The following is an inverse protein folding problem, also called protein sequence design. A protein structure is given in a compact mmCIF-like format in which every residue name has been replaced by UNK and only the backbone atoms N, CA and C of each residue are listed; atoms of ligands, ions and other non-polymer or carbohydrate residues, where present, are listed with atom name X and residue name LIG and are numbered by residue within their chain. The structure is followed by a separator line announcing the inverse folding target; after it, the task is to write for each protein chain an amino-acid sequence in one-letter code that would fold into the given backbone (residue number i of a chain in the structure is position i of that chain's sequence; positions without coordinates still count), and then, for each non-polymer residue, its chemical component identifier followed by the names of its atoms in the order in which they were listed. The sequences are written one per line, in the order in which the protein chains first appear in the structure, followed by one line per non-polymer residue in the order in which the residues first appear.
data_IF_106630846293
#
_entry.id   IF_106630846293
#
_cell.length_a   1.000
_cell.length_b   1.000
_cell.length_c   1.000
_cell.angle_alpha   90.00
_cell.angle_beta   90.00
_cell.angle_gamma   90.00
#
_symmetry.space_group_name_H-M   'P 1'
#
loop_
_entity.id
_entity.type
_entity.pdbx_description
1 polymer ?
#
# COMPACT_ATOMS: atom_id res chain seq x y z
N UNK A 1 18.06 6.94 -19.95
CA UNK A 1 17.32 7.97 -19.37
C UNK A 1 18.71 8.37 -18.33
N UNK A 2 19.56 9.17 -18.02
CA UNK A 2 19.70 10.20 -17.05
C UNK A 2 19.39 9.97 -15.37
N UNK A 3 20.40 10.38 -14.39
CA UNK A 3 20.15 10.11 -13.13
C UNK A 3 19.10 11.15 -12.94
N UNK A 4 19.43 12.44 -13.17
CA UNK A 4 17.81 12.76 -12.94
C UNK A 4 16.60 12.90 -12.88
N UNK A 5 16.86 12.39 -14.49
CA UNK A 5 15.33 11.93 -14.91
C UNK A 5 14.84 10.24 -14.28
N UNK A 6 15.63 9.40 -13.27
CA UNK A 6 15.50 8.43 -12.79
C UNK A 6 14.89 8.85 -11.41
N UNK A 7 15.95 9.97 -10.79
CA UNK A 7 15.16 10.21 -9.23
C UNK A 7 13.81 10.89 -9.67
N UNK A 8 14.21 12.04 -10.59
CA UNK A 8 12.47 12.58 -10.56
C UNK A 8 11.09 11.33 -10.78
N UNK A 9 11.55 10.69 -11.81
CA UNK A 9 10.71 9.44 -12.00
C UNK A 9 10.19 9.01 -10.48
N UNK A 10 11.01 8.11 -9.48
CA UNK A 10 11.09 8.25 -8.54
C UNK A 10 10.14 9.23 -7.55
N UNK A 11 10.85 10.58 -7.40
CA UNK A 11 10.37 11.44 -6.68
C UNK A 11 8.75 11.41 -7.23
N UNK A 12 8.36 11.41 -8.51
CA UNK A 12 6.69 11.13 -8.88
C UNK A 12 5.95 10.66 -8.51
N UNK A 13 6.01 9.33 -7.51
CA UNK A 13 5.27 8.51 -6.37
C UNK A 13 4.84 9.49 -5.35
N UNK A 14 3.75 9.10 -4.68
CA UNK A 14 3.25 9.69 -3.31
C UNK A 14 3.96 9.50 -2.09
N UNK A 15 4.38 10.10 -1.53
CA UNK A 15 5.07 10.24 0.06
C UNK A 15 6.20 9.90 -0.10
N UNK A 16 6.96 10.33 -1.48
CA UNK A 16 8.31 9.90 -1.53
C UNK A 16 9.63 11.10 -1.49
N UNK A 17 10.90 11.00 -0.85
CA UNK A 17 11.53 11.76 -0.75
C UNK A 17 13.34 11.50 -0.88
N UNK A 18 13.94 11.88 -1.45
CA UNK A 18 15.24 11.96 -1.75
C UNK A 18 16.35 11.86 -0.38
N UNK A 19 17.76 10.99 -0.36
CA UNK A 19 18.27 11.23 0.38
C UNK A 19 19.64 10.48 -0.14
N UNK A 20 20.63 11.27 0.15
CA UNK A 20 22.29 10.99 -0.13
C UNK A 20 22.70 10.06 1.53
N UNK A 21 22.98 8.36 1.68
CA UNK A 21 22.79 8.34 2.29
C UNK A 21 24.58 8.00 3.33
N UNK A 22 25.25 8.48 2.56
CA UNK A 22 26.18 8.39 2.45
C UNK A 22 27.68 9.76 2.08
N UNK A 23 28.63 9.23 2.92
CA UNK A 23 29.26 11.16 2.35
C UNK A 23 29.95 10.99 0.71
N UNK A 24 29.72 10.09 0.39
CA UNK A 24 30.07 9.60 -1.14
C UNK A 24 28.79 10.47 -1.85
N UNK A 25 28.83 11.25 -2.51
CA UNK A 25 27.70 12.02 -3.26
C UNK A 25 27.30 11.03 -4.81
N UNK A 26 28.36 10.08 -4.72
CA UNK A 26 27.54 9.00 -6.07
C UNK A 26 26.08 8.08 -5.54
N UNK A 27 26.23 7.99 -4.25
CA UNK A 27 24.73 7.51 -3.71
C UNK A 27 23.65 8.13 -3.47
N UNK A 28 22.66 8.21 -4.39
CA UNK A 28 21.28 8.78 -3.96
C UNK A 28 20.43 7.90 -3.80
N UNK A 29 19.25 8.32 -3.46
CA UNK A 29 18.15 6.85 -3.26
C UNK A 29 16.85 7.44 -3.17
N UNK A 30 15.74 7.21 -3.25
CA UNK A 30 14.36 7.77 -3.06
C UNK A 30 14.02 6.39 -2.00
N UNK A 31 13.17 7.32 -0.79
CA UNK A 31 12.64 6.74 0.18
C UNK A 31 11.27 6.88 0.45
N UNK A 32 10.36 6.05 1.22
CA UNK A 32 9.11 6.22 1.14
C UNK A 32 8.58 6.96 2.43
N UNK A 33 8.14 8.06 2.94
CA UNK A 33 8.49 8.94 4.40
C UNK A 33 7.34 8.44 5.01
N UNK A 34 7.30 7.93 6.44
CA UNK A 34 6.96 7.23 7.62
C UNK A 34 7.65 5.81 7.94
N UNK A 35 7.52 4.89 6.70
CA UNK A 35 7.88 4.23 6.45
C UNK A 35 9.78 3.95 6.46
N UNK A 36 10.24 4.69 6.15
CA UNK A 36 11.64 4.98 6.07
C UNK A 36 12.45 4.13 4.81
N UNK A 37 11.84 3.30 3.95
CA UNK A 37 11.92 2.11 3.10
C UNK A 37 12.77 2.88 2.41
N UNK A 38 13.61 2.56 1.29
CA UNK A 38 13.61 2.75 0.14
C UNK A 38 13.62 1.75 -0.93
N UNK A 39 13.09 2.27 -2.14
CA UNK A 39 12.81 1.38 -2.79
C UNK A 39 13.55 1.92 -4.85
N UNK A 40 14.17 3.04 -4.36
CA UNK A 40 15.16 2.90 -5.73
C UNK A 40 16.32 3.78 -4.75
N UNK A 41 17.54 3.16 -5.65
CA UNK A 41 19.10 3.57 -5.82
C UNK A 41 19.46 4.04 -7.00
N UNK A 42 20.59 4.97 -6.90
CA UNK A 42 21.66 5.24 -7.96
C UNK A 42 22.69 5.72 -7.45
N UNK A 43 23.38 5.18 -8.50
CA UNK A 43 24.84 5.29 -8.63
C UNK A 43 25.52 5.22 -10.06
N UNK A 44 26.85 5.76 -10.35
CA UNK A 44 27.67 5.34 -11.16
C UNK A 44 28.95 4.19 -11.10
N UNK A 45 28.89 3.28 -11.94
CA UNK A 45 30.19 2.56 -12.21
C UNK A 45 30.30 1.86 -13.47
N UNK A 46 31.68 1.69 -13.88
CA UNK A 46 31.85 1.68 -15.19
C UNK A 46 31.88 2.09 -15.99
N UNK A 47 31.34 3.46 -16.16
CA UNK A 47 31.40 4.49 -16.71
C UNK A 47 29.31 4.50 -17.08
N UNK A 48 28.96 3.66 -16.66
CA UNK A 48 27.27 3.81 -16.62
C UNK A 48 26.38 4.14 -15.51
N UNK A 49 25.27 4.81 -15.43
CA UNK A 49 24.55 4.88 -14.26
C UNK A 49 23.92 3.44 -13.86
N UNK A 50 24.03 3.10 -12.94
CA UNK A 50 23.30 1.61 -12.50
C UNK A 50 22.32 2.35 -11.25
N UNK A 51 21.29 1.70 -10.98
CA UNK A 51 20.25 2.17 -10.25
C UNK A 51 19.81 0.71 -9.83
N UNK A 52 19.49 0.12 -8.54
CA UNK A 52 18.97 -0.67 -7.61
C UNK A 52 17.39 -0.48 -7.21
N UNK A 53 16.71 -1.37 -7.92
CA UNK A 53 15.25 -1.45 -7.40
C UNK A 53 14.78 -3.21 -7.09
N UNK A 54 14.19 -3.27 -6.08
CA UNK A 54 13.03 -4.42 -5.39
C UNK A 54 12.52 -4.92 -6.49
N UNK A 55 12.91 -6.20 -5.99
CA UNK A 55 11.72 -7.45 -7.10
C UNK A 55 11.38 -8.76 -6.31
N UNK A 56 10.00 -8.86 -6.44
CA UNK A 56 9.81 -10.46 -5.77
C UNK A 56 10.30 -11.26 -6.83
N UNK A 57 10.31 -12.96 -6.09
CA UNK A 57 11.13 -13.40 -6.57
C UNK A 57 10.58 -13.88 -8.03
N UNK A 58 9.59 -13.89 -8.54
CA UNK A 58 9.14 -14.28 -10.09
C UNK A 58 9.32 -13.11 -10.64
N UNK A 59 9.18 -11.75 -10.84
CA UNK A 59 9.69 -10.76 -11.66
C UNK A 59 11.37 -10.50 -11.49
N UNK A 60 11.58 -11.04 -10.50
CA UNK A 60 13.29 -10.68 -10.22
C UNK A 60 13.86 -11.90 -11.15
N UNK A 61 13.38 -12.74 -11.70
CA UNK A 61 14.33 -13.98 -12.36
C UNK A 61 13.36 -13.55 -14.03
N UNK A 62 12.83 -12.83 -13.92
CA UNK A 62 12.19 -12.54 -14.94
C UNK A 62 12.59 -11.67 -15.86
N UNK A 63 12.65 -10.68 -15.05
CA UNK A 63 13.61 -9.47 -15.66
C UNK A 63 15.49 -9.78 -15.96
N UNK A 64 16.08 -10.46 -14.96
CA UNK A 64 17.43 -11.36 -15.53
C UNK A 64 17.52 -11.68 -16.77
N UNK A 65 16.12 -12.41 -16.95
CA UNK A 65 16.10 -13.42 -17.99
C UNK A 65 15.54 -12.67 -19.67
N UNK A 66 15.11 -11.27 -19.35
CA UNK A 66 14.62 -10.82 -20.23
C UNK A 66 15.72 -9.50 -20.95
N UNK A 67 16.56 -9.57 -20.01
CA UNK A 67 17.73 -7.96 -20.07
C UNK A 67 18.71 -9.02 -19.34
N UNK A 68 19.61 -10.06 -20.00
CA UNK A 68 21.03 -10.85 -19.38
C UNK A 68 22.02 -9.76 -19.51
N UNK A 69 22.45 -9.41 -18.94
CA UNK A 69 23.81 -8.80 -17.98
C UNK A 69 23.56 -7.08 -18.14
N UNK A 70 22.32 -6.68 -18.02
CA UNK A 70 21.84 -5.75 -17.95
C UNK A 70 20.86 -5.14 -16.62
N UNK A 71 20.40 -6.34 -16.58
CA UNK A 71 19.87 -6.61 -15.48
C UNK A 71 20.49 -7.49 -14.39
N UNK A 72 21.08 -7.54 -13.53
CA UNK A 72 21.88 -8.56 -12.45
C UNK A 72 21.34 -8.64 -10.95
N UNK A 73 21.60 -9.09 -10.34
CA UNK A 73 21.90 -9.42 -8.92
C UNK A 73 22.11 -8.13 -8.47
N UNK A 74 20.71 -7.74 -7.36
CA UNK A 74 21.68 -6.69 -6.26
C UNK A 74 23.15 -6.10 -6.08
N UNK A 75 23.40 -5.50 -6.70
CA UNK A 75 25.08 -4.81 -6.07
C UNK A 75 24.70 -3.97 -4.55
N UNK A 76 25.81 -4.64 -3.91
CA UNK A 76 25.47 -4.18 -2.18
C UNK A 76 24.58 -4.24 -1.68
N UNK A 77 23.20 -5.00 -2.21
CA UNK A 77 21.98 -5.45 -1.38
C UNK A 77 21.26 -6.56 -1.54
N UNK A 78 20.52 -6.90 -0.72
CA UNK A 78 20.12 -8.48 -0.86
C UNK A 78 19.87 -9.33 -2.07
N UNK A 79 20.83 -9.79 -2.41
CA UNK A 79 20.15 -10.49 -3.96
C UNK A 79 19.45 -11.38 -4.26
N UNK A 80 18.22 -12.01 -3.34
CA UNK A 80 17.08 -12.28 -3.51
C UNK A 80 15.80 -11.29 -3.35
N UNK A 81 16.34 -10.32 -3.03
CA UNK A 81 15.03 -9.26 -3.27
C UNK A 81 15.45 -7.93 -3.93
N UNK A 82 16.89 -7.88 -4.37
CA UNK A 82 17.17 -6.20 -5.42
C UNK A 82 17.25 -6.41 -7.06
N UNK A 83 17.50 -6.14 -7.46
CA UNK A 83 17.90 -5.92 -9.28
C UNK A 83 19.02 -4.93 -9.23
N UNK A 84 20.22 -4.76 -9.76
CA UNK A 84 20.69 -3.97 -10.58
C UNK A 84 20.42 -3.73 -11.99
N UNK A 85 19.98 -2.46 -12.49
CA UNK A 85 19.92 -2.22 -13.69
C UNK A 85 21.01 -1.19 -14.18
N UNK A 86 21.60 -1.81 -14.91
CA UNK A 86 23.02 -1.00 -15.80
C UNK A 86 22.03 -0.51 -16.93
N UNK A 87 22.07 0.97 -17.19
CA UNK A 87 21.56 1.66 -17.73
C UNK A 87 22.55 2.37 -18.82
N UNK A 88 22.95 0.92 -19.81
CA UNK A 88 23.87 1.37 -20.81
C UNK A 88 22.99 1.57 -22.07
N UNK A 89 22.04 1.66 -22.22
CA UNK A 89 20.77 1.61 -23.43
C UNK A 89 20.15 0.52 -23.34
N UNK A 90 20.50 -0.69 -22.82
CA UNK A 90 19.73 -2.09 -23.36
C UNK A 90 18.42 -2.16 -22.85
N UNK A 91 18.28 -1.74 -21.79
CA UNK A 91 16.79 -1.82 -21.25
C UNK A 91 15.82 -0.62 -22.03
N UNK A 92 14.75 -0.75 -22.36
CA UNK A 92 13.87 0.18 -23.12
C UNK A 92 13.36 1.22 -21.24
N UNK A 93 13.13 2.55 -21.30
CA UNK A 93 12.80 3.25 -20.48
C UNK A 93 11.73 3.11 -20.11
N UNK A 94 10.22 2.93 -20.69
CA UNK A 94 9.24 1.79 -19.97
C UNK A 94 9.42 0.98 -19.08
N UNK A 95 10.64 -0.03 -19.69
CA UNK A 95 10.60 -1.02 -18.54
C UNK A 95 11.69 -0.99 -17.15
N UNK A 96 12.23 0.21 -17.85
CA UNK A 96 12.85 0.56 -16.35
C UNK A 96 11.62 1.56 -15.36
N UNK A 97 11.42 2.15 -16.12
CA UNK A 97 9.98 2.67 -15.27
C UNK A 97 9.16 1.74 -14.61
N UNK A 98 8.97 0.78 -15.31
CA UNK A 98 8.31 -0.09 -14.97
C UNK A 98 8.87 -0.82 -13.43
N UNK A 99 10.02 -1.02 -13.43
CA UNK A 99 10.54 -1.97 -12.26
C UNK A 99 10.48 -0.96 -11.64
N UNK A 100 11.00 0.27 -11.62
CA UNK A 100 10.94 1.48 -10.26
C UNK A 100 9.48 1.18 -9.76
N UNK A 101 8.11 1.35 -10.63
CA UNK A 101 7.15 1.06 -9.89
C UNK A 101 6.92 -0.24 -9.40
N UNK A 102 7.10 -0.92 -9.70
CA UNK A 102 7.23 -2.39 -8.61
C UNK A 102 7.73 -2.55 -7.68
N UNK A 103 9.16 -2.09 -7.69
CA UNK A 103 10.16 -2.06 -6.55
C UNK A 103 9.14 -0.78 -5.53
N UNK A 104 8.47 0.75 -5.87
CA UNK A 104 7.73 1.58 -5.22
C UNK A 104 6.76 0.61 -4.74
N UNK A 105 5.69 0.04 -5.13
CA UNK A 105 4.43 -0.95 -4.84
C UNK A 105 4.94 -1.94 -4.05
N UNK A 106 6.02 -3.02 -3.61
CA UNK A 106 6.74 -3.93 -2.36
C UNK A 106 7.05 -3.59 -1.68
N UNK A 107 7.51 -1.90 -1.56
CA UNK A 107 8.06 -0.83 -0.19
C UNK A 107 6.77 -0.09 0.58
N UNK A 108 5.87 -0.21 -0.39
CA UNK A 108 4.39 0.17 0.01
C UNK A 108 3.39 -0.36 0.11
N UNK A 109 3.05 -1.90 -0.14
CA UNK A 109 2.13 -2.94 0.46
C UNK A 109 2.43 -3.10 1.53
N UNK A 110 2.15 -2.10 2.68
CA UNK A 110 1.99 -2.80 3.92
C UNK A 110 0.41 -3.15 4.06
N UNK A 111 0.20 -3.88 4.98
CA UNK A 111 -1.11 -4.26 5.93
C UNK A 111 -1.91 -3.09 6.03
N UNK A 112 -1.33 -2.24 5.75
CA UNK A 112 -2.18 -0.75 6.80
C UNK A 112 -2.46 -0.42 4.99
N UNK A 113 -1.69 -0.14 4.25
CA UNK A 113 -2.10 0.09 2.66
C UNK A 113 -3.43 -0.40 2.45
N UNK A 114 -3.13 -2.19 2.46
CA UNK A 114 -4.24 -3.07 1.85
C UNK A 114 -5.60 -3.25 3.41
N UNK A 115 -5.43 -3.03 4.45
CA UNK A 115 -6.34 -2.61 5.27
C UNK A 115 -6.96 -1.33 4.87
N UNK A 116 -6.60 0.16 4.08
CA UNK A 116 -7.20 0.97 3.53
C UNK A 116 -8.15 0.67 2.32
N UNK A 117 -7.50 0.18 1.49
CA UNK A 117 -7.75 -0.57 0.41
C UNK A 117 -9.04 -1.11 0.63
N UNK A 118 -9.40 -2.06 1.53
CA UNK A 118 -10.06 -2.72 1.71
C UNK A 118 -11.80 -2.31 2.29
N UNK A 119 -11.13 -1.56 3.02
CA UNK A 119 -12.14 0.10 4.00
C UNK A 119 -13.09 0.74 2.47
N UNK A 120 -11.94 1.25 1.67
CA UNK A 120 -12.29 1.75 0.88
C UNK A 120 -13.55 1.34 -0.52
N UNK A 121 -13.67 -0.17 -0.31
CA UNK A 121 -14.47 -0.66 -0.79
C UNK A 121 -15.78 -1.24 -0.40
N UNK A 122 -15.66 -0.84 1.09
CA UNK A 122 -17.34 -0.71 1.55
C UNK A 122 -18.58 0.06 1.03
N UNK A 123 -19.20 -0.35 0.57
CA UNK A 123 -20.39 0.28 -0.44
C UNK A 123 -20.88 1.33 0.56
N UNK A 124 -21.57 2.20 0.02
CA UNK A 124 -22.22 3.69 0.92
C UNK A 124 -23.60 2.71 1.16
N UNK A 125 -24.12 2.58 2.67
CA UNK A 125 -24.77 2.46 3.08
C UNK A 125 -24.80 0.88 3.74
N UNK A 126 -23.53 0.51 4.06
CA UNK A 126 -23.46 -0.47 4.45
C UNK A 126 -21.94 -0.29 5.29
N UNK A 127 -22.07 -1.62 6.35
CA UNK A 127 -20.85 -1.45 7.60
C UNK A 127 -20.18 -2.86 7.55
N UNK A 128 -19.08 -2.71 7.94
CA UNK A 128 -17.69 -4.14 7.74
C UNK A 128 -17.63 -4.18 9.06
N UNK A 129 -17.54 -5.83 9.73
CA UNK A 129 -16.60 -5.50 10.94
C UNK A 129 -15.11 -5.39 10.94
N UNK A 130 -14.11 -5.07 12.01
CA UNK A 130 -12.99 -5.02 11.81
C UNK A 130 -12.63 -7.01 11.47
N UNK A 131 -13.28 -7.86 11.99
CA UNK A 131 -12.65 -9.53 11.33
C UNK A 131 -12.70 -9.45 9.86
N UNK A 132 -14.18 -8.68 9.17
CA UNK A 132 -14.28 -9.28 8.06
C UNK A 132 -12.76 -7.87 7.20
N UNK A 133 -12.72 -6.67 7.64
CA UNK A 133 -11.62 -6.08 7.06
C UNK A 133 -10.25 -7.02 7.28
N UNK A 134 -10.12 -7.61 8.13
CA UNK A 134 -9.07 -8.25 8.61
C UNK A 134 -8.81 -9.69 7.33
N UNK A 135 -10.14 -10.27 7.04
CA UNK A 135 -10.42 -11.20 6.29
C UNK A 135 -10.29 -11.21 4.81
N UNK A 136 -10.36 -9.40 4.15
CA UNK A 136 -10.00 -9.48 3.00
C UNK A 136 -8.97 -9.27 2.88
N UNK A 137 -7.75 -8.56 3.90
CA UNK A 137 -6.67 -8.35 3.49
C UNK A 137 -5.67 -9.94 3.74
N UNK A 138 -6.56 -10.91 3.91
CA UNK A 138 -6.09 -12.17 4.29
C UNK A 138 -5.22 -13.30 5.28
N UNK A 139 -5.95 -11.91 6.14
CA UNK A 139 -4.92 -12.29 8.26
C UNK A 139 -6.28 -11.99 8.59
N UNK A 140 -7.04 -13.14 9.21
CA UNK A 140 -8.20 -13.00 10.11
C UNK A 140 -7.85 -12.58 11.30
N UNK A 141 -6.20 -13.02 11.87
CA UNK A 141 -5.83 -12.57 13.02
C UNK A 141 -5.61 -10.97 13.22
N UNK A 142 -5.49 -10.30 12.00
CA UNK A 142 -5.26 -9.01 12.43
C UNK A 142 -6.42 -7.81 12.59
N UNK A 143 -7.23 -8.38 13.45
CA UNK A 143 -8.56 -7.64 13.51
C UNK A 143 -8.38 -5.97 14.26
N UNK A 144 -7.08 -6.74 15.22
CA UNK A 144 -6.70 -5.16 16.57
C UNK A 144 -5.55 -4.72 15.40
N UNK A 145 -5.05 -5.23 14.58
CA UNK A 145 -4.32 -4.13 13.70
C UNK A 145 -4.90 -3.20 12.45
N UNK A 146 -6.01 -3.48 12.27
CA UNK A 146 -7.14 -2.93 11.46
C UNK A 146 -7.75 -1.93 12.04
N UNK A 147 -8.32 -2.16 13.62
CA UNK A 147 -8.76 -0.92 14.58
C UNK A 147 -7.28 0.19 14.83
N UNK A 148 -6.24 0.04 14.80
CA UNK A 148 -4.79 0.92 15.34
C UNK A 148 -4.59 1.18 13.91
N UNK A 149 -4.71 0.62 12.65
CA UNK A 149 -4.15 1.58 11.42
C UNK A 149 -5.83 2.60 10.80
N UNK A 150 -6.98 1.81 11.20
CA UNK A 150 -8.05 3.40 10.87
C UNK A 150 -8.26 4.32 12.33
N UNK A 151 -7.57 4.21 13.31
CA UNK A 151 -7.55 5.24 14.31
C UNK A 151 -6.25 6.27 13.74
N UNK A 152 -5.13 5.77 12.68
CA UNK A 152 -4.57 6.70 12.20
C UNK A 152 -4.92 7.25 10.74
N UNK A 153 -6.11 6.91 10.42
CA UNK A 153 -6.31 6.83 9.17
C UNK A 153 -5.80 8.62 8.73
N UNK A 154 -4.89 8.42 7.95
CA UNK A 154 -4.59 10.11 7.31
C UNK A 154 -5.75 10.71 6.65
N UNK A 155 -6.39 10.12 5.67
CA UNK A 155 -7.99 10.87 5.09
C UNK A 155 -9.25 10.47 5.49
N UNK A 156 -9.71 10.32 6.46
CA UNK A 156 -10.90 9.72 6.70
C UNK A 156 -12.23 10.43 5.71
N UNK A 157 -11.85 11.27 4.72
CA UNK A 157 -12.99 11.92 3.28
C UNK A 157 -12.48 10.75 2.26
N UNK A 158 -11.39 10.39 2.13
CA UNK A 158 -11.77 8.92 1.18
C UNK A 158 -11.68 8.02 1.57
N UNK A 159 -11.55 7.81 3.13
CA UNK A 159 -11.10 6.11 3.54
C UNK A 159 -12.23 6.08 4.46
N UNK A 160 -13.32 5.82 4.35
CA UNK A 160 -14.69 5.60 5.28
C UNK A 160 -14.39 4.84 6.63
N UNK A 161 -13.36 5.10 7.22
CA UNK A 161 -13.57 4.54 8.48
C UNK A 161 -14.48 4.52 9.34
N UNK A 162 -15.29 5.14 9.26
CA UNK A 162 -16.54 5.26 9.88
C UNK A 162 -17.43 4.01 9.52
N UNK A 163 -17.45 3.46 8.73
CA UNK A 163 -18.20 2.11 8.08
C UNK A 163 -17.91 1.03 8.92
N UNK A 164 -16.94 0.91 9.89
CA UNK A 164 -15.95 -0.09 10.24
C UNK A 164 -16.60 -0.23 11.69
N UNK A 165 -17.25 -0.90 12.33
CA UNK A 165 -17.77 -1.09 13.68
C UNK A 165 -17.56 -2.90 14.09
N UNK A 166 -17.31 -3.33 15.45
CA UNK A 166 -17.10 -4.42 16.34
C UNK A 166 -18.42 -5.20 15.36
N UNK A 167 -17.95 -6.63 16.26
CA UNK A 167 -18.61 -7.66 15.63
C UNK A 167 -19.88 -7.79 16.19
N UNK A 168 -20.21 -7.02 16.78
CA UNK A 168 -21.90 -6.90 17.59
C UNK A 168 -22.54 -5.83 17.24
N UNK A 169 -21.79 -5.13 15.86
CA UNK A 169 -22.35 -3.59 15.05
C UNK A 169 -22.19 -2.66 16.09
N UNK A 170 -21.47 -2.43 17.25
CA UNK A 170 -21.02 -1.39 17.98
C UNK A 170 -19.74 -0.24 17.65
N UNK A 171 -20.59 1.11 17.51
CA UNK A 171 -19.81 2.17 17.21
C UNK A 171 -18.55 2.07 18.17
N UNK A 172 -17.34 2.37 17.79
CA UNK A 172 -16.15 2.60 18.35
C UNK A 172 -16.12 4.48 19.46
N UNK A 173 -16.11 3.68 20.48
CA UNK A 173 -16.34 4.31 21.85
C UNK A 173 -14.77 5.87 21.77
N UNK A 174 -13.75 5.13 20.94
CA UNK A 174 -12.37 5.95 20.60
C UNK A 174 -12.71 6.06 18.84
N UNK A 175 -13.65 6.77 18.71
CA UNK A 175 -13.25 6.82 17.23
C UNK A 175 -12.89 8.60 16.81
N UNK A 176 -11.73 8.45 15.86
CA UNK A 176 -10.24 9.14 16.22
C UNK A 176 -10.55 10.56 15.91
N UNK A 177 -11.66 10.64 15.11
CA UNK A 177 -12.09 11.76 14.68
C UNK A 177 -13.75 12.61 15.44
N UNK A 178 -13.63 12.48 15.99
CA UNK A 178 -15.24 13.09 16.83
C UNK A 178 -15.91 12.33 17.44
N UNK A 179 -15.22 11.03 18.05
CA UNK A 179 -15.59 10.11 19.19
C UNK A 179 -17.05 9.75 18.00
N UNK A 180 -17.67 8.62 19.27
CA UNK A 180 -18.81 7.66 18.90
C UNK A 180 -20.11 8.68 18.28
N UNK A 181 -20.32 9.77 18.72
CA UNK A 181 -21.39 10.42 18.02
C UNK A 181 -21.25 11.03 16.51
N UNK A 182 -20.02 11.58 16.50
CA UNK A 182 -19.48 11.52 15.12
C UNK A 182 -19.26 10.48 13.87
N UNK A 183 -19.44 9.21 14.38
CA UNK A 183 -18.97 8.19 13.29
C UNK A 183 -20.76 7.89 13.18
N UNK A 184 -21.23 7.96 14.05
CA UNK A 184 -22.95 7.57 13.88
C UNK A 184 -23.52 9.05 13.13
N UNK A 185 -23.30 9.87 12.92
CA UNK A 185 -23.39 10.69 12.16
C UNK A 185 -23.31 10.81 10.48
N UNK A 186 -22.01 10.67 10.56
CA UNK A 186 -21.92 9.64 9.26
C UNK A 186 -22.44 8.65 8.88
N UNK A 187 -22.48 7.84 9.42
CA UNK A 187 -23.36 6.25 9.27
C UNK A 187 -24.87 6.86 9.02
N UNK A 188 -25.56 7.47 9.57
CA UNK A 188 -26.73 8.03 8.95
C UNK A 188 -26.85 8.90 7.70
N UNK A 189 -25.89 10.02 7.92
CA UNK A 189 -26.09 10.43 5.89
C UNK A 189 -24.95 9.46 5.48
N UNK A 190 -24.80 8.85 5.54
CA UNK A 190 -24.69 7.77 4.51
C UNK A 190 -25.72 6.60 4.26
N UNK A 191 -26.99 6.79 4.75
CA UNK A 191 -28.15 5.71 4.87
C UNK A 191 -28.36 4.72 5.64
N UNK A 192 -26.93 4.31 6.64
CA UNK A 192 -27.23 3.36 7.78
C UNK A 192 -28.01 3.84 8.79
N UNK A 193 -28.73 2.73 9.47
CA UNK A 193 -29.70 3.02 10.61
C UNK A 193 -28.78 2.72 12.27
N UNK A 194 -29.03 3.63 13.15
CA UNK A 194 -28.06 3.23 14.20
C UNK A 194 -29.21 3.44 15.37
N UNK A 195 -29.30 2.48 16.31
CA UNK A 195 -29.93 2.11 17.04
C UNK A 195 -28.99 2.17 18.40
N UNK A 196 -29.07 2.89 19.73
CA UNK A 196 -28.32 2.87 20.78
C UNK A 196 -27.26 2.21 20.33
N UNK A 197 -26.16 3.22 19.44
CA UNK A 197 -25.23 3.46 19.12
C UNK A 197 -24.60 1.78 18.66
N UNK A 198 -25.57 1.25 17.90
CA UNK A 198 -25.69 0.06 17.01
C UNK A 198 -26.10 -0.22 15.91
N UNK A 199 -25.46 -0.80 14.80
CA UNK A 199 -26.06 -1.09 13.27
C UNK A 199 -26.45 -2.79 13.28
N UNK A 200 -27.68 -2.81 13.32
CA UNK A 200 -27.90 -4.25 12.93
C UNK A 200 -27.44 -4.65 11.29
N UNK A 201 -26.41 -5.94 11.32
CA UNK A 201 -25.65 -6.51 10.76
C UNK A 201 -26.15 -7.49 10.33
N UNK A 202 -27.71 -7.63 10.37
CA UNK A 202 -28.11 -8.69 9.61
C UNK A 202 -28.69 -7.75 8.24
N UNK A 203 -29.04 -6.51 8.36
CA UNK A 203 -29.42 -5.03 7.55
C UNK A 203 -28.58 -4.51 6.95
N UNK A 204 -27.45 -4.18 7.56
CA UNK A 204 -26.35 -3.07 6.98
C UNK A 204 -24.77 -3.76 7.06
N UNK A 205 -24.79 -5.23 7.27
CA UNK A 205 -23.48 -5.61 6.93
C UNK A 205 -23.29 -6.21 5.44
N UNK A 206 -21.92 -6.23 5.26
CA UNK A 206 -21.24 -6.77 4.31
C UNK A 206 -21.14 -8.11 4.37
N UNK A 207 -21.15 -8.64 3.39
CA UNK A 207 -20.78 -10.15 2.84
C UNK A 207 -19.83 -10.06 1.93
N UNK A 208 -18.42 -11.35 2.23
CA UNK A 208 -17.69 -11.93 1.87
C UNK A 208 -17.88 -13.02 1.16
N UNK A 209 -17.28 -13.37 -0.05
CA UNK A 209 -17.35 -14.26 -0.79
C UNK A 209 -16.35 -14.87 0.36
N UNK A 210 -16.44 -16.31 0.03
CA UNK A 210 -14.79 -17.39 0.76
C UNK A 210 -14.53 -17.45 0.04
N UNK A 211 -14.50 -17.81 -1.69
CA UNK A 211 -13.42 -17.86 -2.46
C UNK A 211 -12.78 -16.87 -3.42
N UNK A 212 -13.90 -15.95 -4.13
CA UNK A 212 -12.99 -14.18 -3.90
C UNK A 212 -12.72 -13.51 -3.58
N UNK A 213 -12.94 -13.68 -2.10
CA UNK A 213 -12.74 -12.59 -1.23
C UNK A 213 -13.30 -11.24 -1.51
N UNK A 214 -14.18 -11.19 -2.36
CA UNK A 214 -15.06 -9.80 -2.58
C UNK A 214 -16.39 -9.32 -1.97
N UNK A 215 -16.58 -8.37 -1.75
CA UNK A 215 -17.74 -7.78 -1.25
C UNK A 215 -18.86 -8.23 -1.82
N UNK A 216 -19.93 -8.64 -1.13
CA UNK A 216 -21.51 -8.56 -1.79
C UNK A 216 -22.38 -7.73 -0.95
N UNK A 217 -23.48 -7.85 -0.84
CA UNK A 217 -24.56 -6.57 -0.21
C UNK A 217 -25.68 -7.92 -0.03
N UNK A 218 -26.31 -7.74 0.98
CA UNK A 218 -27.91 -8.55 0.82
C UNK A 218 -28.36 -8.26 -0.46
N UNK A 219 -28.47 -7.02 -0.88
CA UNK A 219 -29.31 -6.99 -2.52
C UNK A 219 -28.31 -7.17 -3.70
N UNK A 220 -27.62 -7.92 -3.76
CA UNK A 220 -26.88 -8.04 -4.86
C UNK A 220 -26.60 -9.42 -5.23
#
# INVERSE_FOLDING_TARGET
MTREEVLEYGLSFPLTYQEAPFHDPNWQLVRVKGSKKAFLWTYEKDGYLNINVKADLQWRDFWRSAYPGAVIPGYHLNKEHWNTLILDGTIPEEDVKRMIAESYDLVTDSPTKRIYEAVKKIPKGHVATYAQIAELVGEKKMARAVGNALHKNPDPESIPCFRVVNSKGELSGAFAFGGSGEQERRLMEDGVIVENGKVDLGQFGILIDPVTLEIKTADS
#
